data_IF_962275670699
#
_entry.id   IF_962275670699
#
_cell.length_a   1.000
_cell.length_b   1.000
_cell.length_c   1.000
_cell.angle_alpha   90.00
_cell.angle_beta   90.00
_cell.angle_gamma   90.00
#
_symmetry.space_group_name_H-M   'P 1'
#
loop_
_entity.id
_entity.type
_entity.pdbx_description
1 polymer ?
#
# COMPACT_ATOMS: atom_id res chain seq x y z
N UNK A 1 1.38 1.56 -0.47
CA UNK A 1 1.70 1.24 0.62
C UNK A 1 0.27 0.67 1.34
N UNK A 2 0.56 -0.48 1.18
CA UNK A 2 -1.00 -1.12 1.78
C UNK A 2 -0.60 -1.77 3.60
N UNK A 3 -1.92 -1.27 4.82
CA UNK A 3 -1.40 -2.16 5.81
C UNK A 3 -1.82 -3.55 6.25
N UNK A 4 -2.46 -4.40 5.16
CA UNK A 4 -3.57 -5.46 5.36
C UNK A 4 -2.57 -6.49 5.87
N UNK A 5 -1.55 -6.30 6.57
CA UNK A 5 -0.92 -7.54 6.95
C UNK A 5 -0.45 -6.74 8.84
N UNK A 6 -0.63 -5.91 8.91
CA UNK A 6 -0.44 -5.01 10.20
C UNK A 6 -0.57 -5.31 11.39
N UNK A 7 -1.90 -5.74 11.61
CA UNK A 7 -2.72 -6.48 12.48
C UNK A 7 -2.66 -8.29 12.99
N UNK A 8 -1.89 -8.80 11.96
CA UNK A 8 -1.56 -10.30 11.56
C UNK A 8 0.05 -10.56 12.09
N UNK A 9 0.77 -9.47 11.34
CA UNK A 9 1.96 -9.56 11.37
C UNK A 9 3.19 -8.56 11.83
N UNK A 10 1.97 -7.51 12.38
CA UNK A 10 3.40 -6.01 12.43
C UNK A 10 3.98 -5.56 11.40
N UNK A 11 3.55 -6.03 9.94
CA UNK A 11 4.29 -5.63 8.78
C UNK A 11 3.24 -4.81 7.48
N UNK A 12 3.87 -3.84 7.41
CA UNK A 12 3.73 -2.86 6.00
C UNK A 12 4.09 -3.80 4.91
N UNK A 13 3.52 -3.59 4.09
CA UNK A 13 3.49 -3.64 2.73
C UNK A 13 3.81 -2.72 1.75
N UNK A 14 4.77 -2.55 1.01
CA UNK A 14 4.70 -1.78 -0.61
C UNK A 14 5.07 -2.57 -1.73
N UNK A 15 4.98 -1.84 -3.25
CA UNK A 15 5.64 -2.32 -4.65
C UNK A 15 4.46 -1.67 -5.34
N UNK A 16 5.10 -2.44 -6.53
CA UNK A 16 4.78 -1.47 -7.91
C UNK A 16 4.11 -2.80 -8.39
N UNK A 17 2.81 -2.05 -9.20
CA UNK A 17 2.12 -3.06 -10.07
C UNK A 17 2.49 -2.56 -11.27
N UNK A 18 2.15 -3.63 -12.57
CA UNK A 18 2.32 -2.59 -13.96
C UNK A 18 1.27 -4.07 -15.26
N UNK A 19 1.36 -3.55 -16.23
CA UNK A 19 0.27 -4.22 -17.27
C UNK A 19 -0.85 -4.23 -16.76
N UNK A 20 -1.62 -3.43 -16.09
CA UNK A 20 -2.96 -3.77 -15.61
C UNK A 20 -3.48 -4.80 -14.89
N UNK A 21 -4.78 -4.83 -14.87
CA UNK A 21 -4.93 -6.62 -13.98
C UNK A 21 -5.52 -7.70 -14.89
N UNK A 22 -5.34 -8.55 -14.70
CA UNK A 22 -5.70 -9.72 -15.31
C UNK A 22 -3.96 -10.87 -15.80
N UNK A 23 -4.02 -11.41 -16.96
CA UNK A 23 -2.96 -12.13 -17.20
C UNK A 23 -2.11 -11.66 -17.63
N UNK A 24 -2.16 -10.71 -17.88
CA UNK A 24 -0.47 -9.77 -18.19
C UNK A 24 -0.69 -8.95 -16.96
N UNK A 25 -0.98 -8.39 -15.84
CA UNK A 25 -0.53 -7.94 -14.73
C UNK A 25 0.68 -8.82 -13.83
N UNK A 26 1.38 -7.58 -13.63
CA UNK A 26 2.94 -8.33 -12.65
C UNK A 26 3.10 -7.33 -11.89
N UNK A 27 3.98 -7.31 -11.27
CA UNK A 27 4.44 -6.39 -10.03
C UNK A 27 5.90 -6.94 -9.87
N UNK A 28 6.49 -6.26 -8.67
CA UNK A 28 7.81 -6.65 -8.40
C UNK A 28 7.74 -5.41 -7.40
N UNK A 29 9.05 -5.87 -5.90
CA UNK A 29 8.60 -4.91 -5.06
C UNK A 29 7.75 -5.24 -3.88
N UNK A 30 7.44 -6.37 -4.01
CA UNK A 30 6.50 -6.43 -2.43
C UNK A 30 7.65 -6.30 -1.18
N UNK A 31 8.02 -5.64 -1.12
CA UNK A 31 8.70 -5.31 0.03
C UNK A 31 7.50 -5.35 1.51
N UNK A 32 8.44 -6.56 2.56
CA UNK A 32 7.95 -6.14 3.61
C UNK A 32 8.66 -5.91 4.76
N UNK A 33 7.90 -4.89 5.75
CA UNK A 33 9.42 -3.97 6.08
C UNK A 33 8.23 -3.97 7.89
N UNK A 34 8.91 -4.04 9.19
CA UNK A 34 8.10 -3.96 10.47
C UNK A 34 7.43 -2.75 10.04
N UNK A 35 6.29 -2.94 10.82
CA UNK A 35 5.40 -1.56 11.52
C UNK A 35 6.48 -1.27 12.84
N UNK A 36 6.83 -0.24 12.97
CA UNK A 36 7.30 0.55 14.80
C UNK A 36 6.56 1.67 14.13
N UNK A 37 5.82 1.96 15.50
CA UNK A 37 4.98 3.02 15.88
C UNK A 37 6.07 4.62 16.13
N UNK A 38 5.38 5.66 15.96
CA UNK A 38 6.23 6.53 16.12
C UNK A 38 5.93 7.16 17.25
N UNK A 39 6.60 8.42 17.88
CA UNK A 39 6.11 8.55 19.40
C UNK A 39 5.16 9.70 19.44
N UNK A 40 4.52 10.04 18.52
CA UNK A 40 3.01 10.83 17.50
C UNK A 40 2.14 10.16 17.01
N UNK A 41 2.31 8.64 17.45
CA UNK A 41 1.60 7.98 16.07
C UNK A 41 1.35 7.97 14.76
N UNK A 42 2.08 9.13 14.11
CA UNK A 42 1.97 9.48 12.54
C UNK A 42 3.14 8.79 11.96
N UNK A 43 2.68 8.75 11.04
CA UNK A 43 3.41 7.91 9.68
C UNK A 43 3.85 8.64 8.63
N UNK A 44 4.61 8.66 7.78
CA UNK A 44 5.37 9.82 7.04
C UNK A 44 5.68 8.37 5.67
N UNK A 45 4.69 7.62 4.75
CA UNK A 45 4.95 7.02 3.75
C UNK A 45 5.24 7.95 2.20
N UNK A 46 6.25 7.94 1.74
CA UNK A 46 6.88 7.98 0.23
C UNK A 46 7.34 7.41 -0.54
N UNK A 47 6.75 7.78 -1.99
CA UNK A 47 8.19 7.73 -3.07
C UNK A 47 8.74 8.60 -3.67
N UNK A 48 9.44 8.41 -3.94
CA UNK A 48 10.29 9.03 -5.00
C UNK A 48 10.38 8.66 -6.34
N UNK A 49 9.50 8.78 -6.85
CA UNK A 49 9.81 8.08 -8.68
C UNK A 49 10.61 9.21 -9.53
N UNK A 50 11.40 8.25 -10.38
CA UNK A 50 12.18 9.05 -10.94
C UNK A 50 12.57 8.08 -12.45
N UNK A 51 13.36 8.38 -13.60
CA UNK A 51 13.67 7.57 -14.52
C UNK A 51 14.43 6.32 -14.20
N UNK A 52 15.30 6.77 -13.00
CA UNK A 52 15.83 5.56 -12.45
C UNK A 52 15.12 4.67 -11.55
N UNK A 53 13.89 4.50 -11.33
CA UNK A 53 12.88 4.11 -10.46
C UNK A 53 11.88 4.33 -9.81
N UNK A 54 11.83 3.59 -9.15
CA UNK A 54 10.72 3.76 -7.57
C UNK A 54 11.82 3.81 -6.20
N UNK A 55 12.11 4.67 -5.08
CA UNK A 55 12.40 4.45 -3.68
C UNK A 55 11.12 4.55 -2.81
N UNK A 56 11.53 4.05 -2.04
CA UNK A 56 9.98 3.55 -1.03
C UNK A 56 10.61 4.08 0.39
N UNK A 57 10.04 5.28 0.66
CA UNK A 57 10.33 5.42 2.20
C UNK A 57 9.48 5.25 3.31
N UNK A 58 9.64 4.41 4.49
CA UNK A 58 8.38 5.35 5.96
C UNK A 58 9.86 5.95 6.65
N UNK A 59 8.98 6.75 7.10
CA UNK A 59 9.14 7.46 8.13
C UNK A 59 10.82 8.08 8.33
N UNK A 60 11.22 8.63 6.86
CA UNK A 60 12.44 9.43 6.33
C UNK A 60 13.65 7.51 5.76
N UNK A 61 13.32 6.65 6.32
CA UNK A 61 13.91 5.54 6.00
C UNK A 61 13.78 5.06 4.56
N UNK A 62 14.36 4.51 3.84
CA UNK A 62 14.56 3.72 2.85
C UNK A 62 13.82 2.58 3.51
N UNK A 63 12.93 1.96 2.62
CA UNK A 63 12.23 0.23 2.49
C UNK A 63 12.32 -0.84 1.49
N UNK A 64 12.63 -0.13 0.41
CA UNK A 64 12.25 -0.97 -0.42
C UNK A 64 12.63 0.03 -2.07
N UNK A 65 13.40 -0.67 -3.22
CA UNK A 65 13.69 0.44 -4.58
C UNK A 65 13.59 -0.61 -5.22
N UNK A 66 12.64 -0.38 -6.46
CA UNK A 66 12.49 -0.84 -7.67
C UNK A 66 13.21 0.00 -8.94
N UNK A 67 13.73 -0.85 -9.54
CA UNK A 67 14.96 -0.07 -10.81
C UNK A 67 13.80 -0.34 -11.66
N UNK A 68 12.76 -1.00 -12.48
CA UNK A 68 11.91 -0.68 -13.23
C UNK A 68 11.13 -1.71 -13.66
N UNK A 69 10.12 -1.81 -14.09
CA UNK A 69 9.82 -0.88 -15.42
C UNK A 69 9.24 0.22 -14.78
N UNK A 70 9.44 1.33 -15.40
CA UNK A 70 9.58 2.50 -14.69
C UNK A 70 8.04 3.57 -15.93
N UNK A 71 7.00 3.84 -15.12
CA UNK A 71 6.38 4.12 -15.56
C UNK A 71 6.43 6.08 -16.33
N UNK A 72 6.34 6.20 -17.53
CA UNK A 72 6.22 7.43 -18.31
C UNK A 72 5.01 7.89 -18.78
N UNK A 73 4.12 7.82 -18.42
CA UNK A 73 2.57 8.37 -18.45
C UNK A 73 1.80 9.07 -16.43
N UNK A 74 1.67 10.25 -17.30
CA UNK A 74 0.84 10.78 -15.49
C UNK A 74 -0.08 9.45 -15.17
N UNK A 75 0.28 9.69 -13.66
CA UNK A 75 -0.39 8.75 -12.34
C UNK A 75 -1.11 10.21 -11.76
N UNK A 76 -2.24 9.40 -10.96
CA UNK A 76 -2.84 9.97 -9.87
C UNK A 76 -2.85 9.27 -8.23
N UNK A 77 -2.33 10.35 -7.44
CA UNK A 77 -2.70 9.55 -5.52
C UNK A 77 -3.76 9.12 -5.64
N UNK A 78 -4.38 7.65 -5.12
CA UNK A 78 -5.14 7.55 -4.30
C UNK A 78 -5.24 7.20 -3.15
N UNK A 79 -5.96 7.53 -2.31
CA UNK A 79 -6.13 7.20 -0.86
C UNK A 79 -7.15 6.99 -0.41
N UNK A 80 -7.23 5.50 0.13
CA UNK A 80 -8.44 4.71 0.25
C UNK A 80 -8.49 4.06 1.54
N UNK A 81 -9.07 3.07 2.07
CA UNK A 81 -9.66 2.47 2.66
C UNK A 81 -10.64 1.16 2.00
N UNK A 82 -9.96 -0.21 2.18
CA UNK A 82 -11.16 -1.09 1.87
C UNK A 82 -10.95 -2.09 2.76
N UNK A 83 -12.63 -2.36 2.72
CA UNK A 83 -13.31 -3.27 3.58
C UNK A 83 -12.49 -4.68 3.41
N UNK A 84 -11.94 -5.35 4.38
CA UNK A 84 -11.76 -6.74 4.72
C UNK A 84 -12.58 -7.58 3.70
N UNK A 85 -12.19 -8.97 2.65
CA UNK A 85 -13.49 -9.88 2.10
C UNK A 85 -13.80 -9.34 0.61
N UNK A 86 -13.51 -8.05 0.62
CA UNK A 86 -14.23 -8.09 -0.95
C UNK A 86 -13.24 -8.60 -2.56
N UNK A 87 -12.32 -8.81 -2.13
CA UNK A 87 -11.58 -9.50 -3.03
C UNK A 87 -11.48 -11.14 -3.23
N UNK A 88 -12.72 -11.48 -2.52
CA UNK A 88 -13.01 -13.16 -2.33
C UNK A 88 -11.57 -13.92 -2.12
N UNK A 89 -12.08 -15.38 -1.92
CA UNK A 89 -10.70 -16.16 -1.41
C UNK A 89 -9.32 -16.07 -2.22
N UNK A 90 -8.39 -16.79 -0.88
CA UNK A 90 -6.96 -16.56 -1.27
C UNK A 90 -5.74 -15.75 -0.97
N UNK A 91 -6.55 -14.32 -0.39
CA UNK A 91 -5.79 -13.28 -0.72
C UNK A 91 -5.89 -12.91 1.48
N UNK A 92 -6.68 -12.88 1.99
CA UNK A 92 -6.53 -12.39 3.86
C UNK A 92 -7.88 -12.91 4.05
N UNK A 93 -9.07 -13.72 3.44
CA UNK A 93 -10.13 -13.91 3.82
C UNK A 93 -9.86 -15.45 3.71
N UNK A 94 -10.66 -15.58 4.54
CA UNK A 94 -11.22 -17.24 5.24
C UNK A 94 -11.07 -17.77 3.23
N UNK A 95 -10.39 -19.14 3.22
CA UNK A 95 -10.49 -20.20 2.69
C UNK A 95 -12.59 -20.34 2.23
N UNK A 96 -13.04 -20.88 1.05
CA UNK A 96 -14.03 -20.31 0.41
C UNK A 96 -14.66 -19.13 0.46
N UNK A 97 -14.11 -18.05 1.17
CA UNK A 97 -14.85 -17.02 1.41
C UNK A 97 -15.50 -16.23 0.27
N UNK A 98 -16.97 -15.45 -0.17
CA UNK A 98 -17.24 -15.10 -1.58
C UNK A 98 -16.59 -13.79 -1.80
N UNK A 99 -15.96 -13.64 -3.23
CA UNK A 99 -16.29 -12.15 -3.52
C UNK A 99 -17.00 -11.15 -3.09
N UNK A 100 -16.27 -9.69 -3.12
CA UNK A 100 -17.61 -8.61 -2.88
C UNK A 100 -18.78 -8.57 -1.83
N UNK A 101 -18.01 -9.77 -0.81
CA UNK A 101 -18.90 -9.79 0.68
C UNK A 101 -17.81 -9.32 1.73
N UNK A 102 -18.40 -8.75 2.76
CA UNK A 102 -17.39 -8.26 4.05
C UNK A 102 -16.73 -9.80 4.84
N UNK A 103 -15.78 -9.77 4.90
CA UNK A 103 -15.25 -10.86 5.72
C UNK A 103 -15.89 -10.55 7.59
N UNK A 104 -15.68 -12.33 7.97
CA UNK A 104 -16.30 -12.29 9.14
C UNK A 104 -15.78 -11.06 10.10
N UNK A 105 -14.72 -10.97 10.12
CA UNK A 105 -14.06 -10.47 11.37
C UNK A 105 -14.65 -8.95 11.07
N UNK A 106 -15.67 -8.36 10.51
CA UNK A 106 -15.51 -7.09 10.28
C UNK A 106 -17.11 -6.71 10.71
N UNK A 107 -17.95 -7.91 11.12
CA UNK A 107 -19.25 -7.43 12.14
C UNK A 107 -18.90 -7.28 13.64
N UNK A 108 -17.41 -7.82 13.98
CA UNK A 108 -16.69 -7.38 15.47
C UNK A 108 -15.78 -6.15 15.23
N UNK A 109 -15.75 -5.45 14.13
CA UNK A 109 -15.01 -4.15 14.48
C UNK A 109 -15.63 -3.60 15.50
N UNK A 110 -15.15 -2.39 16.17
CA UNK A 110 -15.38 -1.49 16.82
C UNK A 110 -15.16 -0.14 15.50
N UNK A 111 -16.49 0.44 15.83
CA UNK A 111 -16.70 1.92 15.25
C UNK A 111 -16.90 3.28 15.93
N UNK A 112 -16.61 4.32 15.22
CA UNK A 112 -16.03 4.33 13.90
C UNK A 112 -14.74 4.08 14.05
N UNK A 113 -14.27 3.32 12.88
CA UNK A 113 -13.08 3.15 12.46
C UNK A 113 -12.79 3.71 11.32
N UNK A 114 -11.41 4.70 11.60
CA UNK A 114 -10.52 5.84 11.25
C UNK A 114 -9.27 5.78 10.76
N UNK A 115 -8.63 6.01 8.94
CA UNK A 115 -8.03 6.63 8.80
C UNK A 115 -7.82 7.83 8.25
N UNK A 116 -6.98 8.62 9.20
CA UNK A 116 -6.38 9.71 8.89
C UNK A 116 -5.33 9.82 8.19
N UNK A 117 -5.90 11.46 7.67
CA UNK A 117 -4.12 11.77 6.95
C UNK A 117 -4.43 13.53 7.03
N UNK A 118 -3.13 13.71 7.90
CA UNK A 118 -3.00 15.08 7.85
C UNK A 118 -2.53 15.78 6.93
N UNK A 119 -1.68 15.02 5.73
CA UNK A 119 -1.27 15.86 4.23
C UNK A 119 -0.99 15.11 3.26
N UNK A 120 -0.92 15.35 1.95
CA UNK A 120 -0.56 14.62 1.05
C UNK A 120 0.24 15.81 0.32
N UNK A 121 1.41 15.19 -0.36
CA UNK A 121 2.52 16.41 -0.55
C UNK A 121 3.37 16.03 -1.90
N UNK A 122 3.40 16.63 -2.99
CA UNK A 122 3.92 15.77 -4.21
C UNK A 122 5.00 17.19 -4.79
N UNK A 123 6.04 16.24 -4.83
CA UNK A 123 7.42 17.47 -4.87
C UNK A 123 7.89 17.45 -6.68
N UNK A 124 7.68 18.40 -7.35
CA UNK A 124 8.72 17.68 -8.59
C UNK A 124 10.67 17.83 -8.86
N UNK A 125 10.96 16.83 -8.92
CA UNK A 125 12.03 16.82 -9.36
C UNK A 125 12.60 18.46 -10.12
N UNK A 126 13.83 19.22 -8.90
CA UNK A 126 14.00 20.48 -9.54
C UNK A 126 14.47 20.48 -11.51
N UNK A 127 13.92 21.23 -11.83
CA UNK A 127 14.32 21.51 -13.14
C UNK A 127 15.67 22.07 -13.13
N UNK A 128 16.55 20.82 -13.81
CA UNK A 128 18.09 21.33 -13.52
C UNK A 128 18.32 22.09 -14.94
#
# INVERSE_FOLDING_TARGET
MENYLQHTKGEIICGNLWNGYGKNGTGNGHFHFPYAETEDGWHHYAVDWSREGYVFYADRREIGRVAGPVSEVEQFILVSTEPHGYRGPGFNAPPGHPAGTPAPLLFSAELPDCFEVDFVRVFDSKLS
#
